data_IF_110210033776
#
_entry.id   IF_110210033776
#
_cell.length_a   1.000
_cell.length_b   1.000
_cell.length_c   1.000
_cell.angle_alpha   90.00
_cell.angle_beta   90.00
_cell.angle_gamma   90.00
#
_symmetry.space_group_name_H-M   'P 1'
#
loop_
_entity.id
_entity.type
_entity.pdbx_description
1 polymer ?
#
# COMPACT_ATOMS: atom_id res chain seq x y z
N UNK A 1 -2.47 11.27 3.05
CA UNK A 1 -2.94 10.10 2.86
C UNK A 1 -4.29 9.12 3.15
N UNK A 2 -5.53 8.82 2.97
CA UNK A 2 -6.02 8.13 4.03
C UNK A 2 -6.26 6.30 2.77
N UNK A 3 -5.67 5.93 4.53
CA UNK A 3 -6.11 4.45 3.86
C UNK A 3 -6.53 3.28 4.89
N UNK A 4 -6.66 2.12 4.70
CA UNK A 4 -7.31 1.01 5.53
C UNK A 4 -6.35 0.21 6.21
N UNK A 5 -6.02 0.11 6.99
CA UNK A 5 -5.03 -0.73 7.77
C UNK A 5 -5.42 -2.57 7.77
N UNK A 6 -4.73 -3.19 6.93
CA UNK A 6 -4.39 -4.39 7.47
C UNK A 6 -4.88 -4.81 9.16
N UNK A 7 -5.18 -5.57 9.07
CA UNK A 7 -5.49 -6.23 10.92
C UNK A 7 -5.21 -7.17 11.04
N UNK A 8 -5.50 -8.39 10.42
CA UNK A 8 -5.25 -9.79 10.47
C UNK A 8 -5.06 -10.13 8.85
N UNK A 9 -3.39 -11.18 9.26
CA UNK A 9 -2.38 -10.82 8.33
C UNK A 9 -1.74 -10.08 7.99
N UNK A 10 -1.64 -8.88 8.94
CA UNK A 10 -0.40 -7.99 8.18
C UNK A 10 1.01 -8.52 8.68
N UNK A 11 1.36 -9.29 9.83
CA UNK A 11 2.47 -9.54 10.01
C UNK A 11 2.87 -10.13 8.87
N UNK A 12 2.07 -11.19 7.82
CA UNK A 12 2.69 -11.73 6.81
C UNK A 12 2.79 -11.09 5.67
N UNK A 13 2.02 -9.99 5.72
CA UNK A 13 2.03 -9.17 4.67
C UNK A 13 3.60 -8.15 4.78
N UNK A 14 3.75 -8.21 6.15
CA UNK A 14 5.33 -7.32 6.26
C UNK A 14 6.36 -8.10 6.36
N UNK A 15 5.89 -9.43 6.79
CA UNK A 15 7.38 -10.38 6.45
C UNK A 15 7.57 -10.75 4.86
N UNK A 16 6.37 -10.91 4.31
CA UNK A 16 6.76 -10.84 2.71
C UNK A 16 7.32 -9.74 2.23
N UNK A 17 7.20 -8.39 2.71
CA UNK A 17 7.46 -7.38 2.10
C UNK A 17 8.93 -7.33 2.52
N UNK A 18 9.77 -7.34 3.61
CA UNK A 18 11.08 -7.62 4.07
C UNK A 18 11.44 -8.81 3.06
N UNK A 19 11.37 -9.61 2.95
CA UNK A 19 11.52 -10.79 1.99
C UNK A 19 11.59 -10.59 0.89
N UNK A 20 10.79 -9.91 0.13
CA UNK A 20 10.82 -9.02 -1.20
C UNK A 20 12.17 -7.98 -1.47
N UNK A 21 12.12 -6.99 -0.34
CA UNK A 21 12.87 -5.70 -0.25
C UNK A 21 14.84 -6.39 0.03
N UNK A 22 14.95 -7.52 1.13
CA UNK A 22 16.01 -7.99 1.00
C UNK A 22 16.57 -8.63 -0.48
N UNK A 23 15.58 -9.58 -1.36
CA UNK A 23 16.36 -10.35 -2.33
C UNK A 23 16.23 -9.08 -3.67
N UNK A 24 15.30 -7.57 -3.72
CA UNK A 24 15.48 -6.70 -4.78
C UNK A 24 17.05 -5.67 -4.39
N UNK A 25 17.20 -6.19 -2.94
CA UNK A 25 18.52 -5.22 -2.83
C UNK A 25 18.95 -5.68 -2.84
N UNK A 26 19.95 -7.12 -3.54
CA UNK A 26 21.03 -7.41 -4.10
C UNK A 26 20.96 -7.50 -6.14
N UNK A 27 19.74 -6.72 -5.98
CA UNK A 27 19.54 -6.31 -7.72
C UNK A 27 19.91 -4.27 -7.76
N UNK A 28 20.22 -3.79 -6.61
CA UNK A 28 20.13 -2.54 -6.49
C UNK A 28 18.57 -1.73 -5.94
N UNK A 29 17.92 -2.45 -5.11
CA UNK A 29 16.90 -1.59 -5.85
C UNK A 29 16.60 -1.68 -3.24
N UNK A 30 17.11 -0.84 -2.95
CA UNK A 30 17.22 -0.40 -1.93
C UNK A 30 16.14 -0.10 -0.72
N UNK A 31 15.97 -0.83 -0.03
CA UNK A 31 14.80 -0.48 0.81
C UNK A 31 14.62 0.72 1.39
N UNK A 32 13.19 1.25 1.67
CA UNK A 32 13.07 2.79 1.97
C UNK A 32 13.42 2.91 3.42
N UNK A 33 14.15 4.17 3.63
CA UNK A 33 14.01 4.31 5.48
C UNK A 33 13.39 4.71 6.31
N UNK A 34 11.74 4.30 5.86
CA UNK A 34 11.07 4.39 6.34
C UNK A 34 10.11 3.01 6.82
N UNK A 35 9.95 2.77 8.48
CA UNK A 35 9.07 1.33 8.37
C UNK A 35 7.73 1.18 7.23
N UNK A 36 7.82 -0.18 6.59
CA UNK A 36 6.50 -0.63 6.16
C UNK A 36 5.63 -0.45 6.60
N UNK A 37 3.89 -0.35 6.33
CA UNK A 37 2.70 -0.43 6.56
C UNK A 37 1.75 -0.78 6.10
N UNK A 38 1.02 -1.97 6.73
CA UNK A 38 0.52 -3.11 5.27
C UNK A 38 -1.06 -2.12 5.68
N UNK A 39 -1.22 -1.50 4.24
CA UNK A 39 -2.64 -0.73 4.09
C UNK A 39 -3.39 -0.86 2.79
N UNK A 40 -3.95 -0.46 2.54
CA UNK A 40 -4.92 0.06 1.39
C UNK A 40 -4.92 1.50 1.12
N UNK A 41 -4.15 1.76 0.21
CA UNK A 41 -4.38 3.73 0.04
C UNK A 41 -6.14 3.36 -0.79
N UNK A 42 -6.98 4.54 -0.11
CA UNK A 42 -8.15 4.59 -0.40
C UNK A 42 -8.52 5.57 -1.14
N UNK A 43 -7.55 6.81 -0.78
CA UNK A 43 -7.84 8.66 -1.24
C UNK A 43 -6.17 9.39 -0.66
N UNK A 44 -6.05 10.07 -1.77
CA UNK A 44 -5.31 11.25 -1.81
C UNK A 44 -5.65 12.31 -1.91
N UNK A 45 -5.06 13.63 -1.19
CA UNK A 45 -5.23 14.38 -0.82
C UNK A 45 -4.34 15.83 -1.48
N UNK A 46 -4.54 16.38 -2.88
CA UNK A 46 -3.93 17.32 -3.29
C UNK A 46 -3.31 18.13 -2.76
N UNK A 47 -2.96 18.72 -1.90
CA UNK A 47 -3.28 20.09 -1.42
C UNK A 47 -2.85 19.80 0.71
N UNK A 48 -2.28 19.05 0.93
CA UNK A 48 -2.68 19.10 2.65
C UNK A 48 -2.10 20.22 3.00
N UNK A 49 -1.52 21.63 2.55
CA UNK A 49 -1.16 22.79 3.46
C UNK A 49 -2.47 23.71 3.07
N UNK A 50 -3.28 24.01 2.09
CA UNK A 50 -4.56 24.67 2.24
C UNK A 50 -5.51 23.79 2.64
N UNK A 51 -5.77 22.96 2.47
CA UNK A 51 -7.10 21.75 3.55
C UNK A 51 -6.47 21.41 4.91
N UNK A 52 -7.14 22.59 5.97
CA UNK A 52 -7.19 22.26 7.56
C UNK A 52 -7.28 20.49 7.51
N UNK A 53 -6.37 19.38 7.81
CA UNK A 53 -6.55 17.95 7.53
C UNK A 53 -7.36 17.55 8.56
N UNK A 54 -7.95 18.68 9.89
CA UNK A 54 -8.30 18.59 10.82
C UNK A 54 -9.81 17.87 10.97
N UNK A 55 -10.83 19.15 9.96
CA UNK A 55 -12.19 18.38 9.19
C UNK A 55 -12.51 17.31 8.91
N UNK A 56 -11.36 16.57 8.62
CA UNK A 56 -11.40 15.13 7.64
C UNK A 56 -11.65 13.94 8.71
N UNK A 57 -10.67 14.46 9.57
CA UNK A 57 -9.70 13.16 10.73
C UNK A 57 -10.98 12.69 11.47
N UNK A 58 -11.81 13.46 12.14
CA UNK A 58 -13.08 12.83 12.87
C UNK A 58 -14.10 12.22 12.46
N UNK A 59 -14.49 12.39 10.92
CA UNK A 59 -15.62 11.85 10.39
C UNK A 59 -15.01 10.50 10.40
N UNK A 60 -13.49 10.68 9.90
CA UNK A 60 -13.18 9.02 9.17
C UNK A 60 -12.92 8.00 10.40
N UNK A 61 -12.87 8.65 11.34
CA UNK A 61 -12.56 8.04 12.60
C UNK A 61 -13.63 7.37 13.34
N UNK A 62 -15.13 7.59 12.84
CA UNK A 62 -16.40 7.76 13.67
C UNK A 62 -17.06 6.74 12.15
N UNK A 63 -16.29 6.10 11.06
CA UNK A 63 -16.93 5.31 9.90
C UNK A 63 -16.57 3.68 10.57
N UNK A 64 -17.89 3.09 10.75
CA UNK A 64 -17.58 1.55 11.48
C UNK A 64 -16.66 0.94 10.39
N UNK A 65 -15.41 0.84 10.44
CA UNK A 65 -14.51 -0.10 9.30
C UNK A 65 -14.44 -1.40 9.08
N UNK A 66 -15.77 -1.70 8.93
CA UNK A 66 -15.05 -3.73 8.65
C UNK A 66 -15.30 -3.09 7.31
N UNK A 67 -13.96 -3.47 6.40
CA UNK A 67 -13.85 -2.81 4.75
C UNK A 67 -13.76 -4.48 4.42
N UNK A 68 -14.02 -6.06 5.11
CA UNK A 68 -14.34 -6.85 4.62
C UNK A 68 -12.84 -7.74 4.42
N UNK A 69 -12.57 -8.87 4.24
CA UNK A 69 -11.37 -9.52 4.18
C UNK A 69 -11.11 -10.35 2.56
N UNK A 70 -9.69 -9.72 2.49
CA UNK A 70 -9.22 -10.09 1.08
C UNK A 70 -8.27 -11.50 1.29
N UNK A 71 -8.17 -12.48 0.42
CA UNK A 71 -7.27 -13.34 0.14
C UNK A 71 -6.22 -13.33 -0.90
N UNK A 72 -5.00 -12.74 -0.21
CA UNK A 72 -3.89 -12.17 -0.78
C UNK A 72 -3.29 -13.94 -1.91
N UNK A 73 -3.08 -13.88 -2.93
CA UNK A 73 -2.37 -15.51 -3.57
C UNK A 73 -1.49 -15.37 -4.37
N UNK A 74 -1.31 -13.81 -4.55
CA UNK A 74 -0.13 -13.97 -5.65
C UNK A 74 0.69 -12.19 -4.86
N UNK A 75 1.77 -12.20 -5.46
CA UNK A 75 2.80 -10.93 -5.97
C UNK A 75 2.73 -10.78 -7.07
N UNK A 76 2.35 -9.22 -7.64
CA UNK A 76 2.63 -8.64 -8.85
C UNK A 76 3.40 -7.60 -9.23
N UNK A 77 4.41 -7.64 -10.01
CA UNK A 77 5.29 -6.71 -9.99
C UNK A 77 4.55 -5.67 -10.92
N UNK A 78 4.42 -4.68 -11.03
CA UNK A 78 3.69 -3.48 -11.73
C UNK A 78 5.15 -2.09 -12.47
N UNK A 79 4.48 -1.73 -13.42
CA UNK A 79 5.37 -0.47 -14.26
C UNK A 79 4.53 0.33 -13.75
N UNK A 80 4.89 1.53 -13.30
CA UNK A 80 3.58 2.94 -13.24
C UNK A 80 4.03 3.63 -14.52
N UNK A 81 3.03 3.55 -15.45
CA UNK A 81 3.10 5.09 -16.75
C UNK A 81 2.46 6.48 -15.77
N UNK A 82 3.50 7.34 -14.87
CA UNK A 82 2.79 8.71 -14.57
C UNK A 82 2.43 9.82 -16.11
N UNK A 83 1.36 10.07 -15.71
CA UNK A 83 0.63 11.71 -16.04
C UNK A 83 0.39 12.24 -15.53
N UNK A 84 -0.51 13.43 -16.18
CA UNK A 84 -1.07 14.73 -14.82
C UNK A 84 -2.86 13.96 -14.79
N UNK A 85 -3.00 13.22 -15.61
CA UNK A 85 -4.13 12.61 -14.97
C UNK A 85 -4.01 11.84 -13.93
N UNK A 86 -3.17 10.93 -13.61
CA UNK A 86 -2.89 9.84 -13.10
C UNK A 86 -2.10 8.93 -13.29
N UNK A 87 -1.55 8.21 -12.13
CA UNK A 87 -0.83 6.61 -12.84
C UNK A 87 -1.57 5.65 -13.49
N UNK A 88 -0.86 4.70 -14.38
CA UNK A 88 -1.69 3.80 -14.89
C UNK A 88 -0.87 2.74 -14.33
N UNK A 89 -1.14 1.49 -13.79
CA UNK A 89 -0.32 0.55 -13.60
C UNK A 89 -0.13 -0.80 -14.64
N UNK A 90 1.16 -1.38 -15.19
CA UNK A 90 0.73 -2.61 -16.12
C UNK A 90 1.33 -3.38 -15.10
N UNK A 91 1.04 -4.73 -14.97
CA UNK A 91 1.67 -5.69 -15.06
C UNK A 91 2.37 -6.59 -15.55
N UNK A 92 3.84 -6.49 -14.62
CA UNK A 92 4.78 -6.81 -15.65
C UNK A 92 4.82 -8.51 -15.11
N UNK A 93 4.63 -8.82 -14.35
CA UNK A 93 4.89 -10.67 -13.30
C UNK A 93 4.08 -10.63 -12.69
N UNK A 94 3.54 -11.95 -12.51
CA UNK A 94 2.63 -12.19 -11.19
C UNK A 94 3.21 -13.40 -10.40
N UNK A 95 3.45 -14.06 -9.31
CA UNK A 95 4.06 -14.82 -9.00
C UNK A 95 3.14 -15.19 -7.61
N UNK A 96 2.64 -16.96 -7.87
CA UNK A 96 1.47 -16.84 -6.82
C UNK A 96 2.34 -16.97 -5.69
N UNK A 97 1.79 -17.19 -4.27
CA UNK A 97 2.35 -17.11 -3.39
C UNK A 97 1.84 -18.31 -2.51
N UNK A 98 2.60 -19.40 -2.25
CA UNK A 98 2.16 -20.70 -1.71
C UNK A 98 1.82 -20.82 -0.66
N UNK A 99 0.87 -21.69 -0.20
CA UNK A 99 -0.22 -22.12 0.59
C UNK A 99 0.87 -22.40 1.74
#
# INVERSE_FOLDING_TARGET
>A
MFWIGVTHGGAAITALHAQAAARLAALGFLPEGRGYTAHLTIGRVKDPGRAKPRGLREPLHAVPADCGTSRISALTLFRSRLSPRGAAYEPLLRVPLRE
#
